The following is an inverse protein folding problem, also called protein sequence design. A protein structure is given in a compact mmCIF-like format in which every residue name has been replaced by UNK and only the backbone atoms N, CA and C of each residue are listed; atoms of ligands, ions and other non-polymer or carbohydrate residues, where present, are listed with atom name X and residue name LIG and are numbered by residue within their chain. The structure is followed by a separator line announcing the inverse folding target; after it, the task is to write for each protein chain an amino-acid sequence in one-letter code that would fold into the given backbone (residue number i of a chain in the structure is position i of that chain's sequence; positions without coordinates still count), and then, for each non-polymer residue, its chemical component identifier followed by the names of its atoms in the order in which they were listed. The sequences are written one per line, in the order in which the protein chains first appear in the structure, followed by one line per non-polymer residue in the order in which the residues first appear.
data_IF_363205389726
#
_entry.id   IF_363205389726
#
_cell.length_a   1.000
_cell.length_b   1.000
_cell.length_c   1.000
_cell.angle_alpha   90.00
_cell.angle_beta   90.00
_cell.angle_gamma   90.00
#
_symmetry.space_group_name_H-M   'P 1'
#
loop_
_entity.id
_entity.type
_entity.pdbx_description
1 polymer ?
#
# COMPACT_ATOMS: atom_id res chain seq x y z
N UNK A 1 6.52 -25.72 6.10
CA UNK A 1 5.12 -25.99 6.04
C UNK A 1 4.26 -25.29 7.21
N UNK A 2 4.24 -26.09 8.28
CA UNK A 2 3.27 -25.30 8.79
C UNK A 2 4.22 -23.69 9.77
N UNK A 3 5.59 -23.75 9.67
CA UNK A 3 6.20 -22.84 10.22
C UNK A 3 5.54 -21.35 9.13
N UNK A 4 5.65 -21.69 8.00
CA UNK A 4 5.29 -20.37 6.77
C UNK A 4 3.57 -20.21 7.28
N UNK A 5 3.39 -21.17 7.50
CA UNK A 5 1.67 -20.92 7.53
C UNK A 5 1.32 -20.12 8.73
N UNK A 6 1.87 -21.04 9.70
CA UNK A 6 1.93 -19.44 11.09
C UNK A 6 2.49 -18.16 11.02
N UNK A 7 3.78 -18.06 10.17
CA UNK A 7 4.16 -16.86 10.32
C UNK A 7 2.99 -15.89 9.22
N UNK A 8 2.85 -16.36 7.83
CA UNK A 8 1.76 -15.61 7.30
C UNK A 8 1.25 -15.43 8.15
N UNK A 9 0.28 -15.73 8.95
CA UNK A 9 -1.03 -15.39 9.61
C UNK A 9 -0.35 -14.44 11.08
N UNK A 10 0.63 -14.73 11.20
CA UNK A 10 1.44 -13.88 12.74
C UNK A 10 1.44 -12.16 11.83
N UNK A 11 2.11 -12.34 10.69
CA UNK A 11 2.70 -11.15 10.14
C UNK A 11 1.61 -10.21 9.65
N UNK A 12 0.41 -11.41 9.15
CA UNK A 12 -0.91 -10.23 8.51
C UNK A 12 -1.02 -9.91 10.04
N UNK A 13 -1.52 -10.15 11.06
CA UNK A 13 -2.06 -9.49 12.39
C UNK A 13 -1.07 -8.28 12.31
N UNK A 14 0.26 -8.20 12.92
CA UNK A 14 1.67 -7.30 13.07
C UNK A 14 1.12 -5.98 11.99
N UNK A 15 0.87 -6.45 10.66
CA UNK A 15 0.94 -5.25 9.57
C UNK A 15 -0.25 -4.72 9.82
N UNK A 16 -1.67 -5.55 10.57
CA UNK A 16 -3.51 -4.78 10.11
C UNK A 16 -2.79 -4.06 11.58
N UNK A 17 -1.96 -4.46 12.11
CA UNK A 17 -1.94 -3.45 13.77
C UNK A 17 -0.78 -2.28 13.55
N UNK A 18 0.29 -2.12 12.79
CA UNK A 18 0.97 -1.32 12.08
C UNK A 18 0.05 -0.38 11.48
N UNK A 19 -1.08 -1.01 10.23
CA UNK A 19 -1.69 0.16 9.74
C UNK A 19 -2.79 0.98 10.42
N UNK A 20 -3.34 0.07 11.04
CA UNK A 20 -4.35 0.68 12.22
C UNK A 20 -3.26 1.69 13.05
N UNK A 21 -2.46 1.66 13.56
CA UNK A 21 -1.68 2.67 14.26
C UNK A 21 -0.82 4.04 14.00
N UNK A 22 -0.62 3.31 13.08
CA UNK A 22 0.59 4.62 11.88
C UNK A 22 -0.15 5.12 10.54
N UNK A 23 -0.81 4.32 9.87
CA UNK A 23 -1.65 4.81 9.30
C UNK A 23 -3.14 4.90 9.30
N UNK A 24 -3.57 5.71 10.23
CA UNK A 24 -5.41 5.45 10.52
C UNK A 24 -5.74 6.06 9.55
N UNK A 25 -5.80 6.92 8.42
CA UNK A 25 -6.10 7.60 7.42
C UNK A 25 -6.36 6.54 6.57
N UNK A 26 -5.05 5.86 6.55
CA UNK A 26 -5.29 4.74 5.15
C UNK A 26 -6.34 3.84 5.64
N UNK A 27 -6.33 3.03 6.73
CA UNK A 27 -6.97 2.41 7.21
C UNK A 27 -8.75 2.54 7.09
N UNK A 28 -8.95 3.85 7.63
CA UNK A 28 -10.29 4.37 7.35
C UNK A 28 -10.50 4.77 5.69
N UNK A 29 -10.03 4.96 4.87
CA UNK A 29 -9.75 5.67 3.25
C UNK A 29 -10.02 4.62 2.05
N UNK A 30 -9.09 3.23 2.51
CA UNK A 30 -9.37 2.71 1.18
C UNK A 30 -9.64 1.51 1.44
N UNK A 31 -10.69 1.26 2.20
CA UNK A 31 -11.85 0.14 2.40
C UNK A 31 -10.88 -1.42 2.98
N UNK A 32 -11.89 -1.81 3.66
CA UNK A 32 -11.41 -3.18 4.38
C UNK A 32 -10.49 -4.06 3.53
N UNK A 33 -11.72 -3.94 2.57
CA UNK A 33 -11.11 -5.45 1.38
C UNK A 33 -9.58 -4.99 1.00
N UNK A 34 -9.66 -3.50 0.44
CA UNK A 34 -8.34 -3.20 -0.20
C UNK A 34 -7.22 -3.57 1.30
N UNK A 35 -7.55 -3.16 2.12
CA UNK A 35 -6.60 -3.49 3.34
C UNK A 35 -6.20 -5.44 3.48
N UNK A 36 -6.90 -5.64 3.33
CA UNK A 36 -6.72 -7.30 3.44
C UNK A 36 -6.26 -7.46 2.10
N UNK A 37 -6.74 -6.98 1.19
CA UNK A 37 -5.59 -7.42 0.05
C UNK A 37 -3.79 -6.80 -0.31
N UNK A 38 -3.63 -5.88 0.23
CA UNK A 38 -2.83 -5.55 0.28
C UNK A 38 -1.99 -5.98 1.47
N UNK A 39 -2.08 -6.62 2.51
CA UNK A 39 -1.62 -6.98 3.81
C UNK A 39 -1.26 -8.53 2.65
N UNK A 40 -2.08 -9.14 2.10
CA UNK A 40 -1.88 -9.95 1.39
C UNK A 40 -0.31 -10.24 0.66
N UNK A 41 -0.84 -9.06 -0.28
CA UNK A 41 0.63 -9.06 -1.31
C UNK A 41 1.46 -8.83 -0.08
N UNK A 42 1.81 -7.38 0.28
CA UNK A 42 3.04 -7.26 1.32
C UNK A 42 3.96 -8.49 2.24
N UNK A 43 2.78 -9.41 3.01
CA UNK A 43 3.04 -10.53 3.38
C UNK A 43 3.54 -11.74 2.64
N UNK A 44 3.40 -11.32 1.36
CA UNK A 44 3.88 -12.71 0.39
C UNK A 44 5.22 -11.78 -0.13
N UNK A 45 5.48 -10.46 -0.66
CA UNK A 45 6.47 -9.84 -1.10
C UNK A 45 7.64 -9.99 0.35
N UNK A 46 7.48 -9.49 1.46
CA UNK A 46 7.96 -9.80 2.26
C UNK A 46 8.23 -11.37 2.86
N UNK A 47 7.94 -12.68 2.36
CA UNK A 47 8.22 -13.75 2.36
C UNK A 47 9.16 -13.98 1.04
N UNK A 48 8.82 -13.41 0.04
CA UNK A 48 9.30 -13.58 -1.02
C UNK A 48 11.31 -12.82 -1.45
N UNK A 49 11.34 -11.58 -0.36
CA UNK A 49 11.75 -11.28 -0.57
C UNK A 49 13.38 -11.38 0.54
N UNK A 50 12.74 -11.47 2.31
CA UNK A 50 13.15 -11.85 3.16
C UNK A 50 13.72 -13.34 3.54
N UNK A 51 12.77 -14.10 3.07
CA UNK A 51 13.49 -15.75 3.06
C UNK A 51 14.39 -15.86 1.67
N UNK A 52 14.13 -15.58 0.75
CA UNK A 52 14.99 -15.72 0.06
C UNK A 52 16.46 -15.43 -0.16
N UNK A 53 16.46 -13.81 0.58
CA UNK A 53 17.65 -12.94 0.45
C UNK A 53 18.22 -13.65 1.91
N UNK A 54 18.00 -14.09 2.64
CA UNK A 54 18.61 -14.47 4.35
C UNK A 54 19.23 -16.40 3.66
N UNK A 55 17.90 -16.98 2.70
CA UNK A 55 18.76 -18.02 2.62
C UNK A 55 20.23 -17.83 1.61
N UNK A 56 19.95 -16.87 0.86
CA UNK A 56 21.24 -16.47 -0.16
C UNK A 56 22.69 -16.15 1.01
N UNK A 57 21.96 -15.22 1.57
CA UNK A 57 22.77 -14.94 2.56
C UNK A 57 23.73 -16.15 3.59
N UNK A 58 23.14 -16.91 3.81
CA UNK A 58 22.63 -18.07 4.63
C UNK A 58 23.89 -19.35 3.83
N UNK A 59 23.68 -19.40 2.61
CA UNK A 59 24.50 -20.28 1.42
C UNK A 59 26.10 -19.69 1.39
N UNK A 60 25.58 -18.40 1.29
CA UNK A 60 26.98 -17.28 0.69
C UNK A 60 28.03 -17.65 1.73
N UNK A 61 27.42 -17.64 3.27
CA UNK A 61 28.41 -17.81 4.18
C UNK A 61 29.29 -18.97 4.67
N UNK A 62 28.31 -20.16 4.14
CA UNK A 62 28.71 -21.82 4.70
C UNK A 62 29.35 -22.56 3.49
N UNK A 63 28.80 -22.15 1.97
CA UNK A 63 29.69 -23.01 0.87
C UNK A 63 30.61 -21.94 0.07
N UNK A 64 31.63 -22.56 -0.51
CA UNK A 64 32.29 -21.90 -1.50
C UNK A 64 32.44 -22.24 -2.75
N UNK A 65 31.66 -23.33 -2.89
CA UNK A 65 31.92 -23.63 -4.57
C UNK A 65 30.24 -23.39 -5.24
N UNK A 66 30.79 -22.30 -6.34
CA UNK A 66 30.20 -21.93 -7.30
C UNK A 66 28.79 -22.49 -7.71
N UNK A 67 29.59 -23.98 -8.40
CA UNK A 67 28.60 -24.87 -9.26
C UNK A 67 27.57 -25.37 -8.81
N UNK A 68 26.92 -25.76 -7.08
CA UNK A 68 26.46 -26.41 -6.86
C UNK A 68 24.66 -25.32 -6.72
N UNK A 69 25.26 -24.15 -6.81
CA UNK A 69 24.25 -23.19 -6.55
C UNK A 69 23.53 -23.01 -7.92
N UNK A 70 23.85 -23.65 -8.86
CA UNK A 70 22.70 -23.69 -10.38
C UNK A 70 21.65 -25.07 -9.90
N UNK A 71 22.67 -26.39 -9.60
CA UNK A 71 20.87 -26.61 -9.12
C UNK A 71 20.82 -26.18 -8.15
N UNK A 72 20.94 -26.17 -7.14
CA UNK A 72 20.26 -25.98 -5.92
C UNK A 72 19.48 -24.58 -6.01
N UNK A 73 19.53 -23.68 -7.01
CA UNK A 73 18.61 -22.56 -7.40
C UNK A 73 17.35 -23.26 -7.94
N UNK A 74 17.48 -24.76 -8.54
CA UNK A 74 16.72 -24.67 -9.45
C UNK A 74 15.31 -25.43 -8.40
N UNK A 75 16.41 -26.59 -7.25
CA UNK A 75 15.58 -27.18 -6.52
C UNK A 75 14.69 -26.33 -5.53
N UNK A 76 15.37 -24.94 -5.13
CA UNK A 76 15.16 -24.28 -3.93
C UNK A 76 13.82 -23.49 -4.24
N UNK A 77 14.01 -23.63 -5.84
CA UNK A 77 12.61 -22.72 -6.73
C UNK A 77 11.63 -23.50 -5.94
N UNK A 78 11.49 -24.10 -6.00
CA UNK A 78 10.22 -25.40 -5.93
C UNK A 78 9.54 -24.95 -4.56
N UNK A 79 10.49 -25.60 -3.76
CA UNK A 79 10.28 -25.01 -2.24
C UNK A 79 10.12 -23.63 -2.00
N UNK A 80 10.69 -22.60 -1.99
CA UNK A 80 10.56 -21.26 -2.41
C UNK A 80 9.08 -21.07 -2.69
N UNK A 81 8.98 -21.67 -3.99
CA UNK A 81 7.14 -21.31 -4.08
C UNK A 81 6.15 -22.10 -3.58
N UNK A 82 6.93 -22.79 -3.43
CA UNK A 82 5.49 -23.52 -2.18
C UNK A 82 5.26 -22.79 -0.39
N UNK A 83 6.51 -22.46 0.08
CA UNK A 83 7.15 -21.70 1.10
C UNK A 83 5.74 -20.49 0.65
N UNK A 84 6.04 -19.55 -0.72
CA UNK A 84 5.63 -18.37 -0.43
C UNK A 84 3.70 -18.85 -0.73
N UNK A 85 3.78 -19.59 -1.51
CA UNK A 85 2.01 -20.51 -1.62
C UNK A 85 1.38 -20.59 0.25
N UNK A 86 2.29 -21.29 0.70
CA UNK A 86 1.71 -21.54 2.08
C UNK A 86 1.70 -20.48 2.95
N UNK A 87 2.62 -19.40 3.12
CA UNK A 87 2.78 -18.01 3.55
C UNK A 87 1.52 -17.43 3.26
N UNK A 88 0.79 -17.16 1.64
CA UNK A 88 0.06 -16.41 1.50
C UNK A 88 -1.54 -16.78 1.39
N UNK A 89 -1.63 -18.27 2.06
CA UNK A 89 -2.55 -18.94 2.39
C UNK A 89 -2.67 -18.87 3.58
N UNK A 90 -1.41 -18.54 4.82
CA UNK A 90 -2.05 -18.63 5.77
C UNK A 90 -2.50 -16.77 6.06
N UNK A 91 -1.82 -16.11 5.22
CA UNK A 91 -2.32 -14.38 5.37
C UNK A 91 -3.81 -14.22 5.19
N UNK A 92 -4.31 -15.33 3.79
CA UNK A 92 -5.55 -15.17 3.53
C UNK A 92 -6.25 -15.48 4.43
N UNK A 93 -5.93 -16.61 5.13
CA UNK A 93 -6.85 -17.29 6.47
C UNK A 93 -7.05 -16.37 7.73
N UNK A 94 -5.61 -15.42 7.78
CA UNK A 94 -5.79 -14.66 8.51
C UNK A 94 -7.01 -13.31 8.70
N UNK A 95 -7.22 -12.87 6.99
CA UNK A 95 -7.48 -11.73 6.85
C UNK A 95 -9.43 -12.05 6.58
N UNK A 96 -9.42 -13.25 6.02
CA UNK A 96 -10.44 -14.24 6.25
C UNK A 96 -11.45 -13.98 7.86
N UNK A 97 -10.67 -14.34 8.73
CA UNK A 97 -10.96 -14.52 10.54
C UNK A 97 -11.46 -12.95 10.76
N UNK A 98 -10.31 -11.73 10.80
CA UNK A 98 -10.48 -10.73 10.49
C UNK A 98 -11.66 -10.00 10.30
N UNK A 99 -12.50 -10.40 8.35
CA UNK A 99 -12.80 -9.90 8.00
C UNK A 99 -14.16 -10.40 8.78
N UNK A 100 -14.25 -12.04 8.98
CA UNK A 100 -15.97 -12.78 9.91
C UNK A 100 -15.86 -11.96 11.36
N UNK A 101 -14.51 -11.31 11.77
CA UNK A 101 -14.67 -10.74 13.37
C UNK A 101 -15.05 -9.67 12.92
N UNK A 102 -14.56 -8.64 11.93
CA UNK A 102 -15.32 -7.57 12.02
C UNK A 102 -17.40 -7.83 11.62
N UNK A 103 -17.48 -8.55 11.02
CA UNK A 103 -19.09 -8.74 10.84
C UNK A 103 -19.82 -9.06 11.98
N UNK A 104 -18.95 -10.27 12.77
CA UNK A 104 -19.66 -10.35 14.19
C UNK A 104 -19.69 -9.13 15.06
N UNK A 105 -18.59 -8.22 14.97
CA UNK A 105 -18.49 -7.21 15.85
C UNK A 105 -19.67 -6.18 15.39
N UNK A 106 -19.85 -5.94 13.92
CA UNK A 106 -20.98 -4.83 13.13
C UNK A 106 -22.30 -5.24 14.03
N UNK A 107 -22.74 -6.66 13.73
CA UNK A 107 -24.12 -6.95 14.12
C UNK A 107 -23.92 -7.16 15.55
N UNK A 108 -23.00 -6.96 16.88
CA UNK A 108 -23.12 -7.58 18.22
C UNK A 108 -22.95 -5.37 18.55
N UNK A 109 -21.83 -5.21 18.17
CA UNK A 109 -22.13 -3.33 18.81
C UNK A 109 -21.92 -2.58 17.54
N UNK A 110 -23.41 -2.44 16.86
CA UNK A 110 -23.83 -1.69 16.34
C UNK A 110 -23.16 -0.47 16.29
N UNK A 111 -23.64 0.40 17.65
CA UNK A 111 -23.43 1.96 18.20
C UNK A 111 -21.41 2.25 18.06
N UNK A 112 -21.11 1.30 17.79
CA UNK A 112 -19.17 1.40 17.82
C UNK A 112 -18.99 1.32 16.28
N UNK A 113 -19.56 0.40 15.49
CA UNK A 113 -19.23 0.16 14.15
C UNK A 113 -19.89 1.56 13.45
N UNK A 114 -20.59 2.31 14.09
CA UNK A 114 -21.35 3.60 13.32
C UNK A 114 -20.52 4.84 14.15
N UNK A 115 -19.57 5.02 15.07
CA UNK A 115 -19.09 5.66 14.89
C UNK A 115 -17.65 5.49 14.17
N UNK A 116 -16.93 4.72 13.71
CA UNK A 116 -16.03 4.23 13.14
C UNK A 116 -16.68 4.43 11.71
N UNK A 117 -18.00 4.49 10.76
CA UNK A 117 -18.17 5.41 9.55
C UNK A 117 -18.34 6.43 10.18
N UNK A 118 -18.40 7.20 11.10
CA UNK A 118 -18.59 9.17 11.10
C UNK A 118 -17.40 8.69 10.83
N UNK A 119 -16.51 8.73 11.16
CA UNK A 119 -15.08 8.66 11.23
C UNK A 119 -14.52 9.02 9.90
N UNK A 120 -14.82 7.60 9.49
CA UNK A 120 -15.28 7.55 7.86
C UNK A 120 -15.04 8.17 6.82
N UNK A 121 -16.59 9.07 7.63
CA UNK A 121 -17.34 9.76 6.60
C UNK A 121 -16.58 11.65 6.88
N UNK A 122 -16.37 11.91 8.12
CA UNK A 122 -15.34 12.96 8.27
C UNK A 122 -13.77 12.94 7.63
N UNK A 123 -12.92 11.71 7.39
CA UNK A 123 -12.16 11.41 6.53
C UNK A 123 -12.28 11.99 5.27
N UNK A 124 -12.85 10.69 4.35
CA UNK A 124 -13.56 11.49 3.32
C UNK A 124 -13.08 12.98 3.34
N UNK A 125 -14.23 13.38 3.77
CA UNK A 125 -14.56 15.16 3.49
C UNK A 125 -13.63 16.25 3.86
N UNK A 126 -12.52 15.38 4.89
CA UNK A 126 -11.41 16.82 4.97
C UNK A 126 -10.76 15.88 3.36
N UNK A 127 -9.87 14.69 2.92
CA UNK A 127 -9.39 14.40 1.97
C UNK A 127 -10.03 14.92 0.63
N UNK A 128 -11.24 14.81 0.11
CA UNK A 128 -11.79 15.79 -0.48
C UNK A 128 -11.52 17.14 -0.39
N UNK A 129 -11.87 18.15 0.59
CA UNK A 129 -11.54 19.25 0.90
C UNK A 129 -9.89 19.27 0.55
N UNK A 130 -8.85 18.78 1.16
CA UNK A 130 -7.74 18.93 0.70
C UNK A 130 -7.37 19.05 -0.59
N UNK A 131 -7.99 17.72 -1.63
CA UNK A 131 -8.06 17.98 -2.94
C UNK A 131 -9.00 19.32 -4.02
N UNK A 132 -9.81 19.80 -3.44
CA UNK A 132 -10.46 21.00 -4.12
C UNK A 132 -9.36 21.92 -3.38
N UNK A 133 -9.01 22.45 -2.65
CA UNK A 133 -7.73 23.75 -2.36
C UNK A 133 -6.50 23.09 -2.88
N UNK A 134 -6.23 22.11 -3.13
CA UNK A 134 -4.89 21.98 -4.00
C UNK A 134 -5.38 22.14 -5.46
N UNK A 135 -6.59 21.91 -6.21
CA UNK A 135 -6.98 22.05 -7.68
C UNK A 135 -7.51 23.44 -7.51
N UNK A 136 -7.73 24.42 -6.87
CA UNK A 136 -8.07 25.80 -6.71
C UNK A 136 -6.56 26.48 -7.05
N UNK A 137 -6.10 25.85 -6.31
CA UNK A 137 -4.32 26.26 -6.02
C UNK A 137 -3.74 26.73 -7.30
N UNK A 138 -4.32 25.23 -8.33
CA UNK A 138 -3.06 24.78 -9.32
C UNK A 138 -3.58 25.51 -10.37
N UNK A 139 -5.03 25.65 -10.61
CA UNK A 139 -6.29 26.09 -11.31
C UNK A 139 -5.65 27.88 -11.27
N UNK A 140 -5.45 28.51 -10.24
CA UNK A 140 -4.99 30.12 -9.81
C UNK A 140 -4.14 30.43 -10.63
N UNK A 141 -2.79 29.09 -10.31
CA UNK A 141 -1.37 29.47 -10.42
C UNK A 141 -1.48 28.94 -12.44
N UNK A 142 -2.25 28.76 -13.01
CA UNK A 142 -2.53 28.19 -14.57
C UNK A 142 -3.31 29.54 -15.23
N UNK A 143 -4.08 29.86 -14.36
CA UNK A 143 -5.26 31.22 -15.05
C UNK A 143 -3.72 32.56 -14.73
N UNK A 144 -3.13 33.18 -13.43
CA UNK A 144 -2.19 33.93 -13.74
C UNK A 144 -1.44 33.68 -15.18
N UNK A 145 -0.57 32.80 -14.96
CA UNK A 145 0.48 32.07 -16.01
C UNK A 145 -0.09 32.73 -18.26
N UNK A 146 -1.47 32.22 -17.69
CA UNK A 146 -1.86 32.02 -18.82
C UNK A 146 -2.30 34.00 -19.14
N UNK A 147 -2.98 34.49 -17.85
CA UNK A 147 -2.96 35.86 -18.24
C UNK A 147 -1.43 36.91 -18.54
N UNK A 148 -0.69 36.13 -17.42
CA UNK A 148 0.69 36.85 -18.03
C UNK A 148 1.38 36.52 -19.39
N UNK A 149 1.14 35.48 -20.16
CA UNK A 149 1.55 35.18 -21.52
C UNK A 149 1.03 36.02 -22.51
N UNK A 150 -0.58 36.42 -22.48
CA UNK A 150 -1.51 36.92 -23.06
C UNK A 150 -0.84 38.46 -22.72
N UNK A 151 -0.70 39.01 -21.40
CA UNK A 151 -0.43 40.76 -21.62
C UNK A 151 1.01 41.00 -21.94
N UNK A 152 1.92 39.77 -22.43
CA UNK A 152 3.30 40.17 -22.37
C UNK A 152 3.41 40.38 -24.47
N UNK A 153 2.07 39.20 -24.65
CA UNK A 153 1.88 38.89 -25.70
C UNK A 153 1.38 40.23 -26.44
N UNK A 154 0.26 40.78 -26.45
CA UNK A 154 -0.49 42.52 -26.46
C UNK A 154 0.61 43.39 -26.52
N UNK A 155 1.45 43.46 -25.08
CA UNK A 155 2.34 44.33 -25.35
C UNK A 155 3.33 44.75 -26.17
N UNK A 156 4.11 43.31 -26.68
CA UNK A 156 5.16 42.95 -28.09
C UNK A 156 4.36 43.23 -28.94
N UNK A 157 2.96 42.86 -29.08
CA UNK A 157 2.43 43.67 -30.29
C UNK A 157 1.97 44.93 -30.43
N UNK A 158 1.64 45.47 -29.35
CA UNK A 158 1.58 47.38 -29.50
C UNK A 158 2.46 47.48 -29.57
N UNK A 159 3.55 47.26 -29.16
CA UNK A 159 5.35 47.95 -29.34
C UNK A 159 5.72 47.75 -30.75
N UNK A 160 5.23 46.66 -31.33
CA UNK A 160 5.20 46.64 -32.90
C UNK A 160 4.61 47.64 -33.77
N UNK A 161 3.38 47.88 -33.13
CA UNK A 161 2.80 48.60 -34.22
C UNK A 161 3.16 50.04 -34.11
N UNK A 162 3.21 50.34 -32.24
CA UNK A 162 3.59 52.04 -32.52
C UNK A 162 4.63 51.98 -31.50
N UNK A 163 6.35 51.89 -32.36
CA UNK A 163 7.35 51.56 -31.48
C UNK A 163 8.03 53.46 -30.92
N UNK A 164 6.96 54.11 -30.26
CA UNK A 164 7.27 55.11 -29.95
C UNK A 164 7.95 55.08 -28.89
#
# INVERSE_FOLDING_TARGET
MLGHFIFGVGLSFVMLYWIKLYAPESYILSGKLNIARQIIEDVTIIEAIFWEGFEMLWDLQIQPNYASWLARAQNSSADTTSDIIITSLGAIFAMFLWWCWRKYHEKRWPNDTEKESIESAKAKSRALAKEILATRKSHRKQIYNEFKKSLKETVRTVKKIDPS
#
